data_IF_380014022297
#
_entry.id   IF_380014022297
#
_cell.length_a   1.000
_cell.length_b   1.000
_cell.length_c   1.000
_cell.angle_alpha   90.00
_cell.angle_beta   90.00
_cell.angle_gamma   90.00
#
_symmetry.space_group_name_H-M   'P 1'
#
loop_
_entity.id
_entity.type
_entity.pdbx_description
1 polymer ?
#
# COMPACT_ATOMS: atom_id res chain seq x y z
N UNK A 1 -11.50 -7.75 -9.56
CA UNK A 1 -10.66 -9.11 -8.85
C UNK A 1 -12.00 -9.97 -10.21
N UNK A 2 -11.05 -11.01 -10.89
CA UNK A 2 -11.21 -12.17 -11.65
C UNK A 2 -11.98 -13.05 -11.16
N UNK A 3 -12.96 -13.93 -11.92
CA UNK A 3 -13.90 -14.92 -11.13
C UNK A 3 -12.50 -16.33 -10.57
N UNK A 4 -11.49 -16.62 -11.58
CA UNK A 4 -10.59 -17.14 -10.68
C UNK A 4 -9.96 -17.08 -9.83
N UNK A 5 -9.56 -15.86 -9.94
CA UNK A 5 -8.53 -15.27 -8.60
C UNK A 5 -9.24 -15.44 -7.76
N UNK A 6 -10.86 -14.89 -7.27
CA UNK A 6 -11.94 -15.13 -6.48
C UNK A 6 -11.67 -16.29 -5.89
N UNK A 7 -11.74 -17.68 -6.74
CA UNK A 7 -12.09 -19.15 -6.74
C UNK A 7 -10.45 -19.72 -6.03
N UNK A 8 -9.43 -19.05 -6.10
CA UNK A 8 -8.01 -19.10 -6.09
C UNK A 8 -7.92 -19.08 -4.31
N UNK A 9 -8.61 -17.84 -3.83
CA UNK A 9 -8.88 -16.90 -2.67
C UNK A 9 -9.06 -17.47 -1.20
N UNK A 10 -10.69 -17.74 -2.20
CA UNK A 10 -11.64 -18.75 -0.69
C UNK A 10 -11.29 -19.87 -0.77
N UNK A 11 -10.49 -20.63 -1.82
CA UNK A 11 -10.18 -21.98 -1.68
C UNK A 11 -8.87 -21.82 -0.29
N UNK A 12 -7.82 -21.02 -0.77
CA UNK A 12 -6.55 -20.88 0.05
C UNK A 12 -6.91 -20.69 1.04
N UNK A 13 -8.03 -19.64 1.47
CA UNK A 13 -8.73 -19.30 3.04
C UNK A 13 -9.18 -20.59 3.45
N UNK A 14 -9.83 -21.65 3.18
CA UNK A 14 -10.85 -22.70 3.49
C UNK A 14 -8.99 -23.67 3.62
N UNK A 15 -8.79 -24.27 2.53
CA UNK A 15 -7.53 -24.86 3.09
C UNK A 15 -6.25 -24.68 4.15
N UNK A 16 -5.99 -23.19 4.60
CA UNK A 16 -5.58 -22.66 5.94
C UNK A 16 -6.17 -23.37 6.95
N UNK A 17 -7.51 -23.34 6.81
CA UNK A 17 -8.55 -23.09 7.81
C UNK A 17 -8.21 -22.05 8.74
N UNK A 18 -8.34 -20.98 7.98
CA UNK A 18 -8.55 -19.97 8.33
C UNK A 18 -9.79 -19.17 8.28
N UNK A 19 -10.30 -19.85 7.39
CA UNK A 19 -12.26 -19.71 7.27
C UNK A 19 -12.88 -20.93 7.10
N UNK A 20 -14.01 -20.84 7.66
CA UNK A 20 -14.71 -22.39 7.63
C UNK A 20 -16.21 -22.14 7.80
N UNK A 21 -16.45 -23.22 6.42
CA UNK A 21 -18.45 -22.49 6.28
C UNK A 21 -19.12 -23.45 7.86
N UNK A 22 -20.63 -22.22 7.52
CA UNK A 22 -21.38 -22.34 9.05
C UNK A 22 -22.20 -22.80 7.90
N UNK A 23 -23.49 -23.34 9.18
CA UNK A 23 -24.88 -23.83 8.71
C UNK A 23 -25.63 -22.86 7.25
N UNK A 24 -25.08 -21.49 7.59
CA UNK A 24 -25.77 -20.48 6.53
C UNK A 24 -25.20 -19.86 6.04
N UNK A 25 -23.85 -19.62 5.96
CA UNK A 25 -23.08 -18.71 5.18
C UNK A 25 -22.22 -19.64 4.96
N UNK A 26 -21.39 -19.82 3.44
CA UNK A 26 -20.37 -20.31 2.88
C UNK A 26 -18.66 -19.24 3.16
N UNK A 27 -17.42 -20.44 2.81
CA UNK A 27 -16.14 -19.09 2.60
C UNK A 27 -16.66 -18.32 1.87
N UNK A 28 -17.00 -18.85 0.44
CA UNK A 28 -17.23 -17.72 -0.86
C UNK A 28 -18.15 -17.04 -0.24
N UNK A 29 -19.45 -16.96 0.60
CA UNK A 29 -20.67 -15.77 0.96
C UNK A 29 -19.57 -15.36 1.64
N UNK A 30 -18.56 -15.61 2.81
CA UNK A 30 -18.07 -14.99 3.66
C UNK A 30 -17.10 -14.00 2.77
N UNK A 31 -16.47 -14.08 2.09
CA UNK A 31 -15.22 -13.47 1.29
C UNK A 31 -15.82 -12.60 -0.05
N UNK A 32 -17.08 -12.75 -0.19
CA UNK A 32 -17.85 -12.32 -1.01
C UNK A 32 -17.95 -11.46 -0.53
N UNK A 33 -18.88 -11.25 0.66
CA UNK A 33 -19.17 -9.82 1.91
C UNK A 33 -18.27 -9.29 2.39
N UNK A 34 -17.13 -9.39 2.22
CA UNK A 34 -15.80 -8.79 2.57
C UNK A 34 -15.78 -7.46 1.24
N UNK A 35 -14.96 -8.53 0.21
CA UNK A 35 -14.95 -7.95 -1.38
C UNK A 35 -15.93 -7.17 -1.57
N UNK A 36 -17.20 -7.14 -1.41
CA UNK A 36 -18.45 -6.02 -1.46
C UNK A 36 -18.01 -5.44 -1.07
N UNK A 37 -17.98 -5.02 0.69
CA UNK A 37 -17.81 -4.19 1.06
C UNK A 37 -16.40 -3.32 0.86
N UNK A 38 -15.41 -4.14 0.99
CA UNK A 38 -13.97 -2.64 0.42
C UNK A 38 -13.85 -2.61 -0.98
N UNK A 39 -14.54 -2.70 -1.85
CA UNK A 39 -14.28 -2.81 -3.31
C UNK A 39 -15.44 -1.42 -3.37
N UNK A 40 -16.71 -1.52 -3.16
CA UNK A 40 -17.82 -0.96 -3.35
C UNK A 40 -18.10 0.50 -2.82
N UNK A 41 -18.35 1.64 -3.34
CA UNK A 41 -18.90 2.66 -2.55
C UNK A 41 -19.90 3.07 -1.58
N UNK A 42 -20.49 2.29 -1.54
CA UNK A 42 -21.61 2.19 -0.67
C UNK A 42 -21.48 2.09 0.75
N UNK A 43 -22.36 2.53 1.66
CA UNK A 43 -23.38 2.77 2.91
C UNK A 43 -22.93 1.11 3.45
N UNK A 44 -23.03 0.48 4.81
CA UNK A 44 -23.03 -0.27 5.51
C UNK A 44 -24.32 -0.68 5.21
N UNK A 45 -25.72 -0.11 5.01
CA UNK A 45 -26.52 0.00 4.90
C UNK A 45 -27.02 -0.87 3.22
N UNK A 46 -26.66 0.06 2.56
CA UNK A 46 -26.79 -0.76 1.11
C UNK A 46 -26.36 -1.97 0.72
N UNK A 47 -25.10 -2.27 1.32
CA UNK A 47 -24.67 -3.53 1.76
C UNK A 47 -25.06 -4.76 2.22
N UNK A 48 -26.23 -4.55 3.40
CA UNK A 48 -27.16 -5.21 4.22
C UNK A 48 -28.49 -5.81 3.27
N UNK A 49 -28.69 -4.51 2.26
CA UNK A 49 -29.95 -4.79 1.69
C UNK A 49 -29.53 -5.66 0.48
N UNK A 50 -28.42 -5.34 -0.26
CA UNK A 50 -27.99 -5.91 -1.69
C UNK A 50 -27.17 -7.37 -1.03
N UNK A 51 -26.99 -7.98 -0.06
CA UNK A 51 -26.85 -9.31 0.39
C UNK A 51 -28.03 -9.68 1.19
N UNK A 52 -28.72 -9.44 1.34
CA UNK A 52 -30.08 -9.74 2.10
C UNK A 52 -30.15 -10.44 3.53
N UNK A 53 -28.72 -10.01 4.05
CA UNK A 53 -28.08 -10.11 5.55
C UNK A 53 -28.41 -9.42 6.92
N UNK A 54 -28.60 -9.44 7.77
CA UNK A 54 -28.96 -8.94 8.65
C UNK A 54 -27.50 -8.41 8.89
N UNK A 55 -27.44 -7.30 9.59
CA UNK A 55 -25.97 -6.18 9.70
C UNK A 55 -24.97 -6.90 10.88
N UNK A 56 -25.17 -7.93 11.19
CA UNK A 56 -25.03 -8.30 12.38
C UNK A 56 -23.72 -9.85 11.74
N UNK A 57 -24.73 -10.42 10.75
CA UNK A 57 -23.89 -11.46 9.96
C UNK A 57 -22.64 -10.51 8.98
N UNK A 58 -23.35 -9.46 8.33
CA UNK A 58 -22.34 -8.88 8.01
C UNK A 58 -21.04 -8.43 8.19
N UNK A 59 -21.11 -7.48 9.51
CA UNK A 59 -20.18 -6.97 10.70
C UNK A 59 -19.20 -8.66 11.07
N UNK A 60 -20.10 -9.66 11.38
CA UNK A 60 -19.59 -11.16 11.82
C UNK A 60 -18.16 -11.28 10.60
N UNK A 61 -18.78 -11.81 9.55
CA UNK A 61 -18.01 -12.02 8.83
C UNK A 61 -17.34 -11.59 8.05
N UNK A 62 -17.46 -9.62 8.04
CA UNK A 62 -15.96 -8.58 7.35
C UNK A 62 -15.02 -9.06 8.60
N UNK A 63 -14.96 -9.24 9.87
CA UNK A 63 -14.18 -8.82 10.65
C UNK A 63 -13.54 -10.44 10.60
N UNK A 64 -14.15 -11.79 10.06
CA UNK A 64 -13.84 -13.48 10.03
C UNK A 64 -12.81 -13.01 8.92
N UNK A 65 -13.35 -12.40 7.78
CA UNK A 65 -12.25 -12.85 6.19
C UNK A 65 -10.99 -11.15 7.03
N UNK A 66 -11.49 -10.11 7.44
CA UNK A 66 -10.56 -9.41 7.36
C UNK A 66 -9.31 -9.73 8.21
N UNK A 67 -9.39 -10.73 9.48
CA UNK A 67 -8.12 -11.46 10.31
C UNK A 67 -7.79 -12.25 9.35
N UNK A 68 -8.64 -13.20 8.77
CA UNK A 68 -7.74 -14.50 7.86
C UNK A 68 -6.85 -13.75 6.75
N UNK A 69 -7.27 -12.37 6.30
CA UNK A 69 -6.46 -12.01 5.00
C UNK A 69 -5.26 -11.45 5.40
N UNK A 70 -5.61 -10.54 6.57
CA UNK A 70 -4.03 -10.44 7.70
C UNK A 70 -3.52 -11.12 8.14
N UNK A 71 -3.88 -12.32 8.45
CA UNK A 71 -2.98 -13.40 8.71
C UNK A 71 -2.59 -14.06 8.05
N UNK A 72 -2.96 -14.12 5.77
CA UNK A 72 -2.23 -14.42 4.71
C UNK A 72 -1.04 -13.10 4.73
N UNK A 73 -1.46 -11.97 4.56
CA UNK A 73 -0.88 -11.12 4.23
C UNK A 73 1.07 -10.88 4.42
N UNK A 74 1.58 -11.45 5.19
CA UNK A 74 2.95 -11.27 5.72
C UNK A 74 3.62 -12.63 3.94
N UNK A 75 2.97 -13.56 3.53
CA UNK A 75 3.06 -14.19 2.53
C UNK A 75 2.76 -13.71 1.21
N UNK A 76 2.11 -11.97 1.32
CA UNK A 76 1.71 -11.23 -0.12
C UNK A 76 2.52 -10.20 -0.19
N UNK A 77 3.08 -9.48 1.26
CA UNK A 77 3.68 -8.57 1.01
C UNK A 77 4.57 -8.53 1.58
N UNK A 78 5.82 -9.35 0.67
CA UNK A 78 7.17 -9.52 0.63
C UNK A 78 8.29 -8.94 -0.18
N UNK A 79 9.56 -8.77 0.02
CA UNK A 79 10.24 -8.45 -1.17
C UNK A 79 10.60 -9.51 -2.07
N UNK A 80 10.32 -9.53 -3.04
CA UNK A 80 10.29 -10.24 -4.18
C UNK A 80 11.86 -10.27 -4.77
N UNK A 81 12.52 -9.30 -4.81
CA UNK A 81 13.55 -9.27 -5.64
C UNK A 81 14.43 -8.67 -4.70
N UNK A 82 16.19 -8.30 -4.58
CA UNK A 82 17.47 -7.72 -4.04
C UNK A 82 17.75 -7.19 -5.16
N UNK A 83 17.66 -7.49 -6.42
CA UNK A 83 18.34 -7.01 -7.58
C UNK A 83 17.48 -5.90 -8.29
N UNK A 84 18.65 -4.80 -8.67
CA UNK A 84 18.24 -3.31 -10.02
C UNK A 84 16.99 -4.12 -10.52
N UNK A 85 15.83 -2.97 -10.79
CA UNK A 85 14.78 -3.14 -11.59
C UNK A 85 14.98 -3.55 -13.18
N UNK A 86 14.47 -4.36 -13.82
CA UNK A 86 14.98 -4.07 -15.13
C UNK A 86 14.18 -2.87 -15.74
N UNK A 87 13.34 -2.27 -15.35
CA UNK A 87 13.15 -0.47 -15.55
C UNK A 87 14.05 0.34 -16.12
N UNK A 88 14.93 0.22 -14.22
CA UNK A 88 16.01 1.04 -14.39
C UNK A 88 17.26 0.70 -15.13
N UNK A 89 17.56 -0.72 -15.04
CA UNK A 89 18.60 -0.87 -16.09
C UNK A 89 18.16 -1.15 -16.69
N UNK A 90 17.30 -1.29 -18.05
CA UNK A 90 16.94 -0.62 -19.23
C UNK A 90 16.66 0.66 -19.74
N UNK A 91 16.94 1.38 -19.21
CA UNK A 91 16.52 2.56 -18.95
C UNK A 91 18.12 3.65 -19.25
N UNK A 92 18.98 3.25 -20.17
CA UNK A 92 20.47 4.33 -20.18
C UNK A 92 20.15 5.24 -19.88
N UNK A 93 21.00 6.42 -19.41
CA UNK A 93 21.18 7.88 -19.18
C UNK A 93 19.97 8.23 -18.19
N UNK A 94 19.00 7.70 -18.68
CA UNK A 94 17.68 8.12 -17.85
C UNK A 94 17.29 7.76 -16.50
N UNK A 95 18.13 6.72 -16.16
CA UNK A 95 17.86 5.83 -14.98
C UNK A 95 19.10 5.39 -14.61
N UNK A 96 19.89 4.32 -14.77
CA UNK A 96 21.22 4.03 -14.86
C UNK A 96 22.41 4.53 -15.30
N UNK A 97 23.75 5.00 -14.61
CA UNK A 97 23.43 4.20 -13.76
C UNK A 97 23.11 4.87 -12.26
N UNK A 98 22.70 5.95 -12.22
CA UNK A 98 21.71 6.59 -11.52
C UNK A 98 21.27 6.08 -9.80
N UNK A 99 20.26 5.26 -10.36
CA UNK A 99 19.70 4.01 -9.49
C UNK A 99 19.94 2.97 -9.58
N UNK A 100 21.18 3.07 -9.76
CA UNK A 100 22.05 1.45 -9.87
C UNK A 100 21.44 0.91 -8.44
N UNK A 101 21.27 -0.16 -7.95
CA UNK A 101 21.33 -1.04 -6.76
C UNK A 101 19.50 -0.88 -6.15
N UNK A 102 18.62 0.25 -6.33
CA UNK A 102 17.29 0.60 -5.86
C UNK A 102 16.65 -0.83 -6.67
N UNK A 103 15.60 -0.95 -5.68
CA UNK A 103 15.19 -2.14 -5.84
C UNK A 103 13.42 -2.03 -5.85
N UNK A 104 12.96 -0.70 -4.81
CA UNK A 104 11.44 -0.09 -4.87
C UNK A 104 11.90 1.01 -3.97
N UNK A 105 10.15 1.76 -4.82
CA UNK A 105 10.11 2.97 -4.21
C UNK A 105 9.41 3.34 -2.49
N UNK A 106 9.54 4.37 -2.03
CA UNK A 106 8.66 4.45 -1.06
C UNK A 106 7.86 5.42 -1.02
N UNK A 107 6.88 5.88 -0.30
CA UNK A 107 5.71 6.69 -0.30
C UNK A 107 4.97 6.86 0.55
N UNK A 108 4.41 7.64 1.11
CA UNK A 108 2.97 7.78 2.11
C UNK A 108 1.63 8.41 1.40
N UNK A 109 0.36 7.94 1.77
CA UNK A 109 -0.71 8.27 1.80
C UNK A 109 -1.60 8.39 2.82
N UNK A 110 -2.51 9.39 2.21
CA UNK A 110 -3.44 9.60 3.28
C UNK A 110 -4.90 8.65 2.90
N UNK A 111 -5.19 8.20 4.12
CA UNK A 111 -6.93 7.76 4.08
C UNK A 111 -7.55 7.98 5.28
N UNK A 112 -8.88 8.42 5.08
CA UNK A 112 -9.75 8.87 5.75
C UNK A 112 -10.36 8.13 6.89
N UNK A 113 -10.04 8.57 7.85
CA UNK A 113 -9.92 8.36 9.21
C UNK A 113 -11.21 8.37 9.85
N UNK A 114 -11.67 7.35 10.53
CA UNK A 114 -12.73 7.77 11.74
C UNK A 114 -12.45 7.14 12.89
N UNK A 115 -12.58 8.53 13.70
CA UNK A 115 -12.11 9.05 15.18
C UNK A 115 -13.01 9.68 15.59
N UNK A 116 -12.50 9.31 16.85
CA UNK A 116 -14.11 9.99 18.09
C UNK A 116 -12.82 11.48 18.10
N UNK A 117 -14.12 12.37 18.45
CA UNK A 117 -14.19 13.76 19.14
C UNK A 117 -12.44 14.00 19.44
N UNK A 118 -12.48 12.99 20.73
CA UNK A 118 -11.01 13.48 21.54
C UNK A 118 -9.78 12.90 21.29
N UNK A 119 -10.09 12.42 19.86
CA UNK A 119 -8.98 11.69 19.14
C UNK A 119 -9.17 12.75 17.73
N UNK A 120 -9.75 13.62 17.57
CA UNK A 120 -9.42 14.16 15.90
C UNK A 120 -8.87 15.23 15.72
N UNK A 121 -8.30 16.01 16.80
CA UNK A 121 -6.90 16.89 16.49
C UNK A 121 -5.86 16.15 16.18
N UNK A 122 -5.49 14.93 16.19
CA UNK A 122 -4.34 14.51 16.51
C UNK A 122 -4.20 13.67 14.99
N UNK A 123 -5.57 13.28 14.21
CA UNK A 123 -5.57 13.04 12.97
C UNK A 123 -5.69 14.21 12.04
N UNK A 124 -5.69 15.40 12.52
CA UNK A 124 -5.99 16.40 11.85
C UNK A 124 -4.98 16.83 10.61
N UNK A 125 -4.84 16.63 9.95
CA UNK A 125 -3.85 17.08 8.48
C UNK A 125 -4.21 18.17 7.77
N UNK A 126 -3.14 18.69 6.58
CA UNK A 126 -4.16 19.38 5.24
C UNK A 126 -5.26 19.66 5.21
N UNK A 127 -6.15 18.20 5.27
CA UNK A 127 -7.14 17.80 4.61
C UNK A 127 -7.85 18.36 5.63
N UNK A 128 -9.22 19.12 5.03
CA UNK A 128 -10.87 19.76 5.98
C UNK A 128 -11.31 18.46 6.88
N UNK A 129 -10.64 17.11 6.94
CA UNK A 129 -11.24 15.88 7.39
C UNK A 129 -10.30 15.05 8.19
N UNK A 130 -10.50 13.91 9.26
CA UNK A 130 -9.29 13.48 9.82
C UNK A 130 -8.98 12.56 8.62
N UNK A 131 -7.39 11.95 8.95
CA UNK A 131 -6.62 10.93 7.76
C UNK A 131 -5.73 10.43 9.04
N UNK A 132 -5.77 9.23 8.77
CA UNK A 132 -4.91 8.07 8.77
C UNK A 132 -3.28 8.20 7.77
N UNK A 133 -1.91 8.28 8.24
CA UNK A 133 -0.70 7.68 7.75
C UNK A 133 -1.25 6.27 6.81
N UNK A 134 -0.77 6.10 5.95
CA UNK A 134 -0.13 4.99 5.44
C UNK A 134 1.15 4.89 4.68
N UNK A 135 2.20 4.18 5.35
CA UNK A 135 3.18 4.67 4.63
C UNK A 135 3.48 3.08 3.88
N UNK A 136 3.96 3.18 2.19
CA UNK A 136 4.15 1.62 2.05
C UNK A 136 5.41 2.02 1.10
N UNK A 137 6.15 0.89 0.95
CA UNK A 137 7.23 0.56 -0.01
C UNK A 137 6.99 -0.60 -1.22
N UNK A 138 7.20 -0.36 -2.35
CA UNK A 138 6.14 -0.76 -3.52
C UNK A 138 7.45 -0.97 -4.87
N UNK A 139 7.22 -1.81 -5.15
CA UNK A 139 8.25 -2.78 -6.46
C UNK A 139 7.73 -1.78 -7.61
N UNK A 140 8.86 -2.52 -8.77
CA UNK A 140 8.18 -1.47 -10.37
C UNK A 140 7.64 -2.34 -10.77
N UNK A 141 7.04 -3.45 -10.36
CA UNK A 141 5.93 -3.82 -11.26
C UNK A 141 4.51 -3.67 -10.16
N UNK A 142 4.30 -2.55 -9.23
CA UNK A 142 3.53 -2.31 -8.36
C UNK A 142 3.32 -3.21 -7.12
N UNK A 143 3.77 -3.92 -6.86
CA UNK A 143 3.58 -5.04 -5.66
C UNK A 143 3.83 -3.79 -4.58
N UNK A 144 2.95 -4.12 -3.58
CA UNK A 144 3.48 -3.71 -1.85
C UNK A 144 4.38 -5.20 -1.17
N UNK A 145 5.47 -4.66 -1.04
CA UNK A 145 6.41 -5.12 -0.27
C UNK A 145 6.54 -4.78 1.34
N UNK A 146 6.50 -3.64 1.76
CA UNK A 146 6.15 -3.25 2.78
C UNK A 146 4.93 -1.89 3.10
N UNK A 147 4.09 -2.55 4.04
CA UNK A 147 3.03 -1.73 4.20
C UNK A 147 2.72 -1.28 6.14
N UNK A 148 2.63 -0.11 6.32
CA UNK A 148 2.02 0.54 7.82
C UNK A 148 0.79 1.26 7.65
N UNK A 149 0.03 1.39 8.63
CA UNK A 149 -0.68 2.04 8.55
C UNK A 149 -1.37 2.52 10.12
N UNK A 150 -1.92 3.22 9.73
CA UNK A 150 -2.37 4.02 11.55
C UNK A 150 -1.79 4.77 12.34
N UNK A 151 -0.91 5.15 12.03
CA UNK A 151 -0.16 6.40 12.44
C UNK A 151 -0.65 7.96 12.45
N UNK A 152 -0.39 8.75 13.59
CA UNK A 152 -0.40 10.22 13.54
C UNK A 152 1.16 10.68 12.46
N UNK A 153 0.24 12.04 12.04
CA UNK A 153 1.78 12.63 11.14
C UNK A 153 2.93 12.50 11.22
N UNK A 154 3.39 12.92 12.63
CA UNK A 154 4.76 13.18 13.38
C UNK A 154 5.45 11.77 13.33
N UNK A 155 4.71 10.71 13.78
CA UNK A 155 5.74 9.37 13.65
C UNK A 155 5.72 8.55 12.33
N UNK A 156 5.26 9.20 11.12
CA UNK A 156 5.25 9.20 10.11
C UNK A 156 6.48 9.58 9.43
N UNK A 157 6.82 10.53 9.67
CA UNK A 157 7.80 11.59 8.63
C UNK A 157 9.29 10.30 9.71
N UNK A 158 9.13 10.30 11.16
CA UNK A 158 10.27 9.46 11.71
C UNK A 158 10.58 7.98 11.05
N UNK A 159 9.70 7.52 10.63
CA UNK A 159 10.04 6.03 9.87
C UNK A 159 10.22 6.58 8.63
N UNK A 160 9.28 7.35 8.13
CA UNK A 160 10.40 7.37 6.95
C UNK A 160 12.05 7.71 6.70
N UNK A 161 12.41 8.57 7.55
CA UNK A 161 13.53 8.78 8.11
C UNK A 161 14.29 7.60 8.53
N UNK A 162 13.49 6.79 9.11
CA UNK A 162 14.58 5.15 9.07
C UNK A 162 14.02 4.09 8.61
N UNK A 163 13.31 3.99 7.26
CA UNK A 163 13.73 3.31 6.45
C UNK A 163 13.60 3.54 5.32
N UNK A 164 13.89 5.15 4.93
CA UNK A 164 14.51 5.60 3.87
C UNK A 164 15.81 4.93 3.63
N UNK A 165 16.78 5.08 4.91
CA UNK A 165 17.81 4.05 4.83
C UNK A 165 17.72 3.27 4.31
N UNK A 166 17.01 2.21 4.40
CA UNK A 166 17.23 0.22 3.97
C UNK A 166 16.63 0.73 2.65
N UNK A 167 15.98 1.13 1.78
CA UNK A 167 15.58 1.17 0.61
C UNK A 167 16.50 1.49 -0.72
N UNK A 168 17.05 2.39 0.31
CA UNK A 168 18.39 2.81 -0.85
C UNK A 168 19.56 1.85 -0.51
N UNK A 169 19.77 0.57 -0.02
CA UNK A 169 20.87 0.23 -0.04
C UNK A 169 21.37 -0.77 -1.40
N UNK A 170 21.20 0.09 -2.51
CA UNK A 170 21.90 -0.14 -3.84
C UNK A 170 23.26 0.33 -3.34
N UNK A 171 24.35 -1.09 -3.39
CA UNK A 171 25.75 -0.88 -2.88
C UNK A 171 26.15 -0.84 -4.60
N UNK A 172 26.48 0.80 -4.85
CA UNK A 172 28.06 0.70 -6.01
C UNK A 172 27.58 2.75 -5.76
N UNK A 173 26.76 3.36 -5.79
CA UNK A 173 25.98 4.38 -6.06
C UNK A 173 26.94 5.11 -4.90
N UNK A 174 26.83 4.96 -3.42
CA UNK A 174 27.89 5.59 -2.04
C UNK A 174 28.89 5.28 -2.70
N UNK A 175 29.96 4.69 -2.80
CA UNK A 175 31.15 4.89 -3.23
C UNK A 175 31.38 6.10 -4.50
N UNK A 176 31.15 6.38 -5.31
CA UNK A 176 30.63 7.85 -5.77
C UNK A 176 30.87 8.83 -5.37
N UNK A 177 30.64 8.80 -4.15
CA UNK A 177 30.22 10.06 -3.19
C UNK A 177 31.60 10.28 -2.10
N UNK A 178 32.08 9.14 -1.86
CA UNK A 178 32.85 9.37 -0.80
C UNK A 178 32.26 9.49 0.57
N UNK A 179 31.36 8.49 1.05
CA UNK A 179 30.27 9.12 2.60
C UNK A 179 30.30 7.75 2.75
N UNK A 180 30.07 7.59 4.37
CA UNK A 180 29.49 6.53 4.73
C UNK A 180 28.26 6.43 5.04
N UNK A 181 27.61 4.87 4.80
CA UNK A 181 26.49 4.38 4.86
C UNK A 181 25.48 5.26 5.55
N UNK A 182 25.75 5.80 6.81
CA UNK A 182 25.27 6.44 7.78
C UNK A 182 24.01 8.44 7.38
N UNK A 183 24.90 8.51 6.12
CA UNK A 183 24.37 9.94 5.96
C UNK A 183 23.85 10.48 4.79
N UNK A 184 23.13 9.14 3.74
CA UNK A 184 22.72 10.01 2.80
C UNK A 184 21.00 10.28 2.10
N UNK A 185 20.61 10.26 3.01
CA UNK A 185 18.94 11.18 3.00
C UNK A 185 18.87 12.22 3.76
N UNK A 186 19.60 12.37 4.97
CA UNK A 186 19.35 13.66 5.57
C UNK A 186 19.99 14.57 6.03
N UNK A 187 21.17 14.64 5.13
CA UNK A 187 22.27 15.54 5.04
C UNK A 187 22.96 16.14 3.54
N UNK A 188 21.77 15.57 2.42
CA UNK A 188 21.36 16.15 1.64
C UNK A 188 20.44 17.47 1.37
N UNK A 189 19.27 17.13 2.37
CA UNK A 189 18.12 18.02 2.66
C UNK A 189 18.50 19.47 2.53
N UNK A 190 19.52 19.29 4.52
CA UNK A 190 19.78 20.61 5.46
C UNK A 190 21.20 21.32 4.98
N UNK A 191 22.52 20.19 4.51
CA UNK A 191 23.68 20.90 4.57
C UNK A 191 24.47 21.14 3.25
N UNK A 192 23.91 21.46 2.01
CA UNK A 192 24.33 22.54 0.79
C UNK A 192 23.49 23.36 0.65
N UNK A 193 23.52 24.45 1.84
CA UNK A 193 23.19 25.93 1.07
C UNK A 193 23.95 26.38 0.30
N UNK A 194 24.95 26.25 -0.13
CA UNK A 194 25.81 26.92 -1.47
C UNK A 194 26.53 25.92 -2.17
N UNK A 195 26.22 24.96 -3.25
CA UNK A 195 26.72 25.60 -4.68
C UNK A 195 26.07 24.17 -5.36
N UNK A 196 25.65 24.45 -6.29
CA UNK A 196 25.33 23.63 -8.02
C UNK A 196 23.46 23.38 -7.97
N UNK A 197 22.99 24.51 -8.25
CA UNK A 197 21.52 23.73 -8.56
C UNK A 197 20.56 23.10 -9.45
N UNK A 198 21.95 22.86 -10.81
CA UNK A 198 21.20 21.86 -12.36
C UNK A 198 21.59 20.52 -11.81
N UNK A 199 22.41 19.71 -10.93
CA UNK A 199 22.27 18.63 -10.69
C UNK A 199 21.16 18.19 -10.41
N UNK A 200 21.23 18.53 -8.96
CA UNK A 200 19.93 18.67 -7.89
C UNK A 200 18.50 18.26 -8.24
N UNK A 201 18.85 19.35 -10.04
CA UNK A 201 17.42 19.27 -10.10
C UNK A 201 17.01 18.09 -11.20
N UNK A 202 17.97 17.72 -11.90
CA UNK A 202 18.11 16.67 -12.73
C UNK A 202 17.88 15.13 -11.79
N UNK A 203 18.51 15.10 -10.69
CA UNK A 203 18.13 13.99 -10.05
C UNK A 203 16.74 14.00 -9.09
N UNK A 204 16.36 15.08 -9.02
CA UNK A 204 14.66 15.29 -8.47
C UNK A 204 14.30 14.96 -9.57
N UNK A 205 14.34 15.15 -10.83
CA UNK A 205 13.71 14.70 -11.92
C UNK A 205 13.23 13.31 -11.80
N UNK A 206 14.22 12.89 -12.07
CA UNK A 206 14.39 11.21 -12.33
C UNK A 206 13.75 10.97 -10.54
N UNK A 207 14.42 11.31 -9.80
CA UNK A 207 13.27 10.44 -8.37
C UNK A 207 12.15 10.84 -8.63
N UNK A 208 11.73 12.24 -8.93
CA UNK A 208 10.07 12.01 -9.14
C UNK A 208 9.89 10.92 -10.32
N UNK A 209 10.01 11.09 -11.15
CA UNK A 209 9.93 9.88 -12.31
C UNK A 209 9.29 8.18 -11.17
N UNK A 210 10.97 8.17 -10.71
CA UNK A 210 10.75 6.37 -10.32
C UNK A 210 9.38 6.56 -9.03
N UNK A 211 9.51 7.89 -8.21
CA UNK A 211 7.99 7.56 -7.28
C UNK A 211 6.69 7.73 -8.16
N UNK A 212 6.52 7.86 -9.41
CA UNK A 212 5.03 7.66 -9.95
C UNK A 212 4.76 6.53 -9.96
N UNK A 213 5.79 5.21 -10.04
CA UNK A 213 5.20 4.11 -10.02
C UNK A 213 4.81 3.68 -8.40
N UNK A 214 5.04 3.79 -7.27
CA UNK A 214 4.32 3.95 -5.67
C UNK A 214 3.03 5.00 -5.85
N UNK A 215 3.03 5.86 -6.75
CA UNK A 215 1.95 6.66 -6.50
C UNK A 215 0.70 5.86 -7.33
N UNK A 216 1.34 5.75 -8.42
CA UNK A 216 0.36 4.45 -9.42
C UNK A 216 0.59 3.23 -8.89
N UNK A 217 0.58 2.92 -7.61
CA UNK A 217 -0.04 1.40 -7.15
C UNK A 217 -0.47 1.75 -6.12
N UNK A 218 -0.93 2.94 -5.36
CA UNK A 218 -1.77 3.91 -4.47
C UNK A 218 -3.01 4.14 -5.24
N UNK A 219 -2.85 4.68 -6.19
CA UNK A 219 -4.01 5.07 -7.09
C UNK A 219 -4.88 3.85 -7.58
N UNK A 220 -4.02 2.62 -8.25
CA UNK A 220 -4.75 1.24 -8.42
C UNK A 220 -5.41 0.57 -6.68
N UNK A 221 -4.59 0.64 -5.69
CA UNK A 221 -5.14 0.12 -4.93
C UNK A 221 -6.50 0.66 -4.57
N UNK A 222 -6.68 2.41 -4.42
CA UNK A 222 -7.71 3.39 -4.25
C UNK A 222 -8.65 3.07 -5.32
N UNK A 223 -8.67 2.78 -6.19
CA UNK A 223 -9.36 2.63 -7.49
C UNK A 223 -10.20 0.95 -7.20
N UNK A 224 -9.29 -0.26 -6.71
CA UNK A 224 -9.79 -1.62 -6.50
C UNK A 224 -10.84 -1.60 -5.13
N UNK A 225 -9.82 -0.56 -4.10
CA UNK A 225 -10.64 -0.99 -3.08
C UNK A 225 -11.26 0.76 -2.08
N UNK A 226 -12.00 0.98 -3.19
CA UNK A 226 -12.91 1.80 -2.88
C UNK A 226 -13.35 2.54 -1.21
N UNK A 227 -13.14 1.35 -0.32
CA UNK A 227 -13.68 1.48 1.23
C UNK A 227 -12.44 2.96 1.50
N UNK A 228 -11.06 2.59 0.99
CA UNK A 228 -10.03 3.55 1.43
C UNK A 228 -10.00 5.15 1.20
N UNK A 229 -11.12 5.37 0.04
CA UNK A 229 -11.49 6.89 -0.37
C UNK A 229 -12.66 7.13 0.43
N UNK A 230 -13.54 6.40 0.86
CA UNK A 230 -14.73 6.65 1.48
C UNK A 230 -14.59 6.69 3.30
N UNK A 231 -15.38 7.31 4.11
CA UNK A 231 -15.31 7.42 5.28
C UNK A 231 -15.50 5.92 6.42
N UNK A 232 -14.76 5.57 6.36
CA UNK A 232 -15.22 4.12 6.75
C UNK A 232 -15.82 3.81 7.86
N UNK A 233 -17.10 3.28 8.09
CA UNK A 233 -17.86 2.89 9.16
C UNK A 233 -17.42 1.58 10.28
N UNK A 234 -15.76 2.11 9.90
CA UNK A 234 -15.45 0.39 10.77
C UNK A 234 -14.02 1.33 11.83
N UNK A 235 -14.12 1.32 12.95
CA UNK A 235 -13.10 1.58 14.05
C UNK A 235 -11.70 2.11 13.61
N UNK A 236 -10.86 3.07 14.18
CA UNK A 236 -9.84 3.24 13.47
C UNK A 236 -8.59 2.28 13.84
N UNK A 237 -8.84 1.08 14.52
CA UNK A 237 -8.09 0.07 14.83
C UNK A 237 -8.00 -1.10 13.26
N UNK A 238 -9.45 -0.83 13.01
CA UNK A 238 -9.94 -2.22 12.18
C UNK A 238 -9.67 -1.31 10.87
N UNK A 239 -9.79 -0.02 10.50
CA UNK A 239 -8.97 0.60 9.58
C UNK A 239 -7.83 0.28 9.32
N UNK A 240 -6.78 0.53 10.02
CA UNK A 240 -5.49 -0.13 9.46
C UNK A 240 -5.27 -1.42 9.48
N UNK A 241 -6.25 -2.78 9.77
CA UNK A 241 -5.80 -3.82 9.35
C UNK A 241 -6.85 -4.08 7.63
N UNK A 242 -7.60 -3.02 7.78
CA UNK A 242 -8.59 -2.73 6.28
C UNK A 242 -7.30 -2.75 5.45
N UNK A 243 -6.32 -1.39 5.43
CA UNK A 243 -5.58 -1.09 4.50
C UNK A 243 -4.56 -2.45 3.91
N UNK A 244 -4.07 -3.00 5.07
CA UNK A 244 -2.98 -3.93 4.62
C UNK A 244 -3.60 -5.09 4.17
N UNK A 245 -5.33 -5.31 4.60
CA UNK A 245 -5.75 -5.93 3.85
C UNK A 245 -5.92 -6.21 1.79
N UNK A 246 -6.17 -4.62 2.07
CA UNK A 246 -6.21 -4.18 0.74
C UNK A 246 -5.15 -4.35 -0.26
N UNK A 247 -4.08 -3.89 0.52
CA UNK A 247 -2.48 -4.31 0.12
C UNK A 247 -2.48 -5.68 -0.47
N UNK A 248 -2.53 -6.80 0.16
CA UNK A 248 -2.37 -8.05 0.41
C UNK A 248 -3.29 -8.98 -1.05
N UNK A 249 -4.83 -8.18 -1.15
CA UNK A 249 -5.70 -8.61 -1.81
C UNK A 249 -5.14 -7.93 -3.24
N UNK A 250 -4.54 -6.91 -3.56
CA UNK A 250 -3.87 -5.89 -4.60
C UNK A 250 -2.53 -6.67 -4.91
N UNK A 251 -1.94 -7.36 -4.38
CA UNK A 251 -0.55 -8.00 -4.90
C UNK A 251 -1.36 -9.33 -4.86
N UNK A 252 -2.25 -10.35 -4.76
CA UNK A 252 -2.90 -11.11 -4.95
C UNK A 252 -3.46 -11.43 -6.21
N UNK A 253 -4.11 -10.16 -6.14
CA UNK A 253 -5.00 -9.91 -8.14
C UNK A 253 -3.86 -9.83 -9.01
N UNK A 254 -2.62 -8.82 -8.40
CA UNK A 254 -1.12 -8.86 -9.49
C UNK A 254 -0.69 -10.11 -10.20
N UNK A 255 -0.39 -10.91 -8.85
CA UNK A 255 -0.40 -12.11 -9.40
C UNK A 255 -0.56 -13.10 -10.30
N UNK A 256 -1.69 -12.74 -10.06
CA UNK A 256 -2.74 -13.54 -11.57
C UNK A 256 -2.87 -13.32 -12.74
N UNK A 257 -2.00 -12.06 -12.39
CA UNK A 257 -2.13 -10.94 -14.24
C UNK A 257 -2.46 -9.65 -14.09
N UNK A 258 -2.33 -8.75 -14.87
CA UNK A 258 -2.54 -7.42 -14.93
C UNK A 258 -3.93 -6.97 -14.30
N UNK A 259 -3.76 -6.21 -12.97
CA UNK A 259 -5.15 -6.00 -13.14
C UNK A 259 -5.53 -4.46 -13.74
N UNK A 260 -6.61 -4.79 -14.02
CA UNK A 260 -7.87 -3.59 -15.01
C UNK A 260 -7.41 -2.17 -14.23
N UNK A 261 -7.43 -1.90 -13.40
CA UNK A 261 -6.94 -0.38 -12.66
C UNK A 261 -5.52 0.10 -12.84
N UNK A 262 -4.99 -1.23 -13.66
CA UNK A 262 -3.40 -0.28 -13.87
C UNK A 262 -3.14 0.21 -15.06
N UNK A 263 -3.04 1.64 -15.14
CA UNK A 263 -2.81 2.05 -16.79
C UNK A 263 -1.44 2.06 -16.67
N UNK A 264 -1.19 2.00 -17.78
CA UNK A 264 0.20 2.04 -18.57
C UNK A 264 1.31 3.65 -18.44
N UNK A 265 2.62 3.40 -18.13
CA UNK A 265 3.00 4.95 -18.07
C UNK A 265 2.58 5.58 -19.62
N UNK A 266 2.49 6.24 -19.76
CA UNK A 266 2.45 7.52 -20.85
C UNK A 266 3.71 7.71 -21.34
N UNK A 267 3.92 6.77 -22.45
CA UNK A 267 4.78 6.72 -23.26
C UNK A 267 5.28 8.60 -23.91
#
# INVERSE_FOLDING_TARGET
MSRPVFYKLYAQLRYRGLLVDTLHVSVEEQVAIFLKIVGQYHTHFSVVIALWRSGWTVSKYFNAVLRAIVKLAPELIYVRSTSTHPKITNSPNMFYPYFEGCIEALDGTHVKACVTAKSMDRFRGRKSYPTQNVLAVVDFDLHFTYVVSGWEDLLMILLCCKMSFLVLMGSKSLKMLGMPPGQAYYHHIVREHRTRNVQKSFFNHRHSQLRITVERAFGALKNCFKILSNKPFVPLKSQAKVVIACCALHNWILDDGPDKFIYDEPT
#
